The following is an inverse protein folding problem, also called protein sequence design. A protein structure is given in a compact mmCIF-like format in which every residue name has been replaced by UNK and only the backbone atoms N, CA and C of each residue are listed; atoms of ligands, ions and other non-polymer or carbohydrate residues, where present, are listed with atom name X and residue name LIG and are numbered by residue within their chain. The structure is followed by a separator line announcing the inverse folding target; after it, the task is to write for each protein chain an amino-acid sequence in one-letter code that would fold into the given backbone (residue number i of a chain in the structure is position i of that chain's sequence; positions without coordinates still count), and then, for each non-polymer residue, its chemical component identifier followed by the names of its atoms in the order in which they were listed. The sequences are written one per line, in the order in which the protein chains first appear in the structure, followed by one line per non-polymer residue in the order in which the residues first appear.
data_IF_361968470832
#
_entry.id   IF_361968470832
#
_cell.length_a   1.000
_cell.length_b   1.000
_cell.length_c   1.000
_cell.angle_alpha   90.00
_cell.angle_beta   90.00
_cell.angle_gamma   90.00
#
_symmetry.space_group_name_H-M   'P 1'
#
loop_
_entity.id
_entity.type
_entity.pdbx_description
1 polymer ?
#
# COMPACT_ATOMS: atom_id res chain seq x y z
N UNK A 1 34.72 19.82 38.16
CA UNK A 1 33.37 19.71 37.71
C UNK A 1 33.08 18.18 37.81
N UNK A 2 32.34 18.11 38.21
CA UNK A 2 31.33 16.63 38.98
C UNK A 2 30.79 15.82 37.67
N UNK A 3 30.99 14.67 37.61
CA UNK A 3 30.93 14.08 36.33
C UNK A 3 29.43 13.71 36.18
N UNK A 4 28.61 14.16 35.28
CA UNK A 4 27.21 14.02 35.11
C UNK A 4 26.11 13.05 35.49
N UNK A 5 25.36 12.68 36.36
CA UNK A 5 24.67 11.88 36.93
C UNK A 5 23.99 11.05 35.81
N UNK A 6 24.48 9.69 35.66
CA UNK A 6 24.07 8.79 34.78
C UNK A 6 22.16 8.68 34.40
N UNK A 7 22.12 8.99 33.66
CA UNK A 7 20.48 8.78 33.64
C UNK A 7 19.75 7.36 33.64
N UNK A 8 18.77 7.01 34.12
CA UNK A 8 17.94 5.53 34.77
C UNK A 8 17.70 4.79 33.20
N UNK A 9 18.17 3.95 33.09
CA UNK A 9 17.60 3.49 31.87
C UNK A 9 16.11 3.35 31.95
N UNK A 10 15.17 2.76 33.07
CA UNK A 10 13.98 2.71 33.02
C UNK A 10 13.08 3.95 32.92
N UNK A 11 13.99 4.81 33.02
CA UNK A 11 13.45 6.12 32.89
C UNK A 11 13.77 6.96 31.24
N UNK A 12 14.79 6.63 30.76
CA UNK A 12 15.23 7.07 29.41
C UNK A 12 13.94 5.86 28.44
N UNK A 13 13.86 4.64 28.89
CA UNK A 13 12.97 3.74 27.91
C UNK A 13 11.56 4.13 27.99
N UNK A 14 10.83 4.27 28.92
CA UNK A 14 9.70 4.90 28.99
C UNK A 14 9.35 5.99 28.51
N UNK A 15 10.19 7.07 29.02
CA UNK A 15 10.13 8.67 27.87
C UNK A 15 10.34 8.30 26.57
N UNK A 16 11.02 7.45 26.25
CA UNK A 16 11.05 7.26 24.35
C UNK A 16 10.24 6.16 24.17
N UNK A 17 9.35 5.47 24.74
CA UNK A 17 7.99 4.38 24.42
C UNK A 17 6.86 5.67 24.16
N UNK A 18 6.29 6.69 25.68
CA UNK A 18 5.67 7.89 25.60
C UNK A 18 5.70 8.54 24.30
N UNK A 19 7.04 8.67 23.97
CA UNK A 19 7.36 9.91 22.81
C UNK A 19 6.80 9.54 21.34
N UNK A 20 7.38 7.89 21.13
CA UNK A 20 7.03 7.26 20.07
C UNK A 20 5.42 7.08 19.97
N UNK A 21 4.77 6.94 21.21
CA UNK A 21 3.54 6.73 20.89
C UNK A 21 2.41 7.73 20.22
N UNK A 22 2.80 9.19 20.86
CA UNK A 22 2.74 10.14 20.61
C UNK A 22 2.91 10.35 19.31
N UNK A 23 4.09 10.12 18.73
CA UNK A 23 4.90 10.57 17.44
C UNK A 23 3.84 9.69 16.48
N UNK A 24 3.52 7.99 16.70
CA UNK A 24 2.88 7.79 16.51
C UNK A 24 0.80 7.91 15.86
N UNK A 25 0.67 8.45 16.83
CA UNK A 25 -0.78 8.85 17.24
C UNK A 25 -0.94 10.31 16.14
N UNK A 26 0.16 10.92 16.00
CA UNK A 26 0.26 12.23 15.21
C UNK A 26 0.59 11.49 13.46
N UNK A 27 1.48 10.91 13.19
CA UNK A 27 1.58 10.35 11.86
C UNK A 27 0.21 10.12 11.66
N UNK A 28 -0.84 9.16 12.02
CA UNK A 28 -2.06 8.35 12.05
C UNK A 28 -3.06 9.49 11.73
N UNK A 29 -2.94 10.69 12.49
CA UNK A 29 -3.95 11.55 12.35
C UNK A 29 -3.82 12.47 11.14
N UNK A 30 -2.43 12.46 11.14
CA UNK A 30 -2.25 13.12 9.41
C UNK A 30 -2.35 12.55 8.52
N UNK A 31 -2.34 11.21 8.09
CA UNK A 31 -2.45 10.46 7.25
C UNK A 31 -3.83 9.99 7.26
N UNK A 32 -5.31 10.40 7.54
CA UNK A 32 -6.44 10.13 7.69
C UNK A 32 -6.76 10.34 6.24
N UNK A 33 -6.57 11.20 5.34
CA UNK A 33 -6.38 11.02 3.92
C UNK A 33 -6.31 9.87 2.93
N UNK A 34 -5.00 8.98 3.01
CA UNK A 34 -4.78 7.98 2.67
C UNK A 34 -5.43 6.90 3.52
N UNK A 35 -5.98 6.76 4.79
CA UNK A 35 -7.18 6.08 5.02
C UNK A 35 -8.81 5.95 4.67
N UNK A 36 -8.59 6.64 4.26
CA UNK A 36 -10.20 6.95 3.67
C UNK A 36 -9.91 6.66 1.80
N UNK A 37 -9.12 5.72 1.78
CA UNK A 37 -9.16 5.30 0.27
C UNK A 37 -9.94 4.46 -0.38
N UNK A 38 -11.23 3.75 0.01
CA UNK A 38 -12.41 2.95 -0.37
C UNK A 38 -12.72 3.78 -1.20
N UNK A 39 -13.06 5.26 -1.10
CA UNK A 39 -14.29 6.14 -1.58
C UNK A 39 -13.59 7.57 -2.45
N UNK A 40 -12.47 7.12 -2.50
CA UNK A 40 -11.57 8.42 -3.41
C UNK A 40 -12.26 8.70 -4.23
N UNK A 41 -12.36 9.75 -5.21
CA UNK A 41 -12.74 10.45 -6.34
C UNK A 41 -11.66 10.06 -7.30
N UNK A 42 -11.71 9.82 -8.74
CA UNK A 42 -10.72 10.28 -9.67
C UNK A 42 -9.57 11.56 -9.63
N UNK A 43 -10.12 12.55 -9.42
CA UNK A 43 -9.34 13.65 -9.22
C UNK A 43 -8.56 13.53 -7.65
N UNK A 44 -9.32 13.00 -6.95
CA UNK A 44 -8.34 12.93 -5.62
C UNK A 44 -6.77 11.70 -6.18
N UNK A 45 -7.61 10.36 -6.47
CA UNK A 45 -6.54 9.60 -6.71
C UNK A 45 -5.34 9.95 -7.66
N UNK A 46 -5.66 11.25 -8.60
CA UNK A 46 -4.74 11.43 -9.78
C UNK A 46 -3.58 12.56 -8.96
N UNK A 47 -4.30 13.66 -8.11
CA UNK A 47 -3.91 14.37 -6.99
C UNK A 47 -2.77 13.73 -5.82
N UNK A 48 -3.35 12.10 -5.09
CA UNK A 48 -2.43 11.96 -4.34
C UNK A 48 -1.07 10.70 -5.61
N UNK A 49 -1.32 10.62 -6.83
CA UNK A 49 -0.15 10.06 -7.41
C UNK A 49 0.90 11.19 -8.09
N UNK A 50 0.29 12.66 -8.65
CA UNK A 50 1.00 13.81 -9.00
C UNK A 50 1.97 13.90 -7.56
N UNK A 51 1.66 13.84 -6.33
CA UNK A 51 2.33 13.98 -4.72
C UNK A 51 3.06 12.71 -4.85
N UNK A 52 3.03 11.20 -5.48
CA UNK A 52 4.12 10.53 -5.30
C UNK A 52 3.30 9.55 -3.84
N UNK A 53 2.12 10.31 -3.07
CA UNK A 53 1.53 8.95 -2.23
C UNK A 53 0.46 7.73 -2.86
N UNK A 54 0.55 7.91 -4.11
CA UNK A 54 -0.19 6.85 -4.83
C UNK A 54 0.08 6.40 -6.02
N UNK A 55 -0.30 5.12 -6.71
CA UNK A 55 0.13 5.03 -7.72
C UNK A 55 -1.14 4.24 -8.79
N UNK A 56 -1.84 5.00 -9.67
CA UNK A 56 -2.86 4.18 -10.07
C UNK A 56 -2.63 3.44 -11.51
N UNK A 57 -3.97 2.89 -12.05
CA UNK A 57 -3.97 2.23 -13.16
C UNK A 57 -3.15 0.59 -13.17
N UNK A 58 -3.13 0.38 -11.84
CA UNK A 58 -2.61 -0.77 -11.71
C UNK A 58 -3.39 -2.02 -12.08
N UNK A 59 -2.86 -3.35 -12.68
CA UNK A 59 -3.27 -4.54 -12.77
C UNK A 59 -2.30 -6.11 -11.56
N UNK A 60 -2.89 -6.41 -11.09
CA UNK A 60 -2.37 -7.82 -10.61
C UNK A 60 -2.23 -8.80 -11.68
N UNK A 61 -0.88 -9.03 -11.56
CA UNK A 61 0.10 -9.65 -12.98
C UNK A 61 0.21 -11.22 -12.87
N UNK A 62 0.66 -11.26 -11.57
CA UNK A 62 1.31 -12.86 -11.04
C UNK A 62 1.04 -12.71 -9.59
N UNK A 63 1.45 -13.43 -9.09
CA UNK A 63 0.56 -14.02 -7.37
C UNK A 63 1.46 -15.16 -7.21
N UNK A 64 2.24 -15.11 -6.43
CA UNK A 64 3.52 -16.20 -6.14
C UNK A 64 3.37 -16.02 -4.33
N UNK A 65 3.76 -17.63 -3.53
CA UNK A 65 4.14 -17.30 -2.10
C UNK A 65 5.42 -16.92 -2.30
N UNK A 66 5.59 -15.75 -0.74
CA UNK A 66 7.10 -15.39 -0.93
C UNK A 66 7.74 -15.62 0.60
N UNK A 67 8.85 -15.42 1.30
CA UNK A 67 9.22 -15.39 2.73
C UNK A 67 8.30 -15.42 3.68
N UNK A 68 8.29 -16.35 4.38
CA UNK A 68 7.38 -16.17 5.39
C UNK A 68 5.88 -16.97 5.18
N UNK A 69 6.05 -17.80 4.81
CA UNK A 69 4.20 -17.85 3.36
C UNK A 69 3.80 -16.59 2.96
N UNK A 70 3.90 -15.62 3.01
CA UNK A 70 3.40 -14.40 2.28
C UNK A 70 2.82 -14.84 1.00
N UNK A 71 1.56 -14.04 0.52
CA UNK A 71 1.25 -13.72 -0.62
C UNK A 71 1.96 -12.72 -1.26
N UNK A 72 2.68 -12.58 -2.42
CA UNK A 72 3.40 -11.78 -2.54
C UNK A 72 2.89 -11.77 -4.46
N UNK A 73 2.06 -10.23 -4.44
CA UNK A 73 1.17 -10.21 -5.75
C UNK A 73 2.65 -8.68 -6.82
N UNK A 74 2.56 -9.35 -7.80
CA UNK A 74 3.50 -8.26 -8.85
C UNK A 74 2.20 -7.41 -9.79
N UNK A 75 2.14 -5.92 -9.30
CA UNK A 75 1.42 -5.30 -9.85
C UNK A 75 2.03 -4.22 -10.97
N UNK A 76 1.56 -4.63 -12.35
CA UNK A 76 2.36 -4.16 -13.42
C UNK A 76 1.15 -3.01 -13.90
N UNK A 77 1.93 -1.95 -14.59
CA UNK A 77 0.80 -0.97 -15.45
C UNK A 77 -0.31 -1.86 -15.88
N UNK A 78 -1.57 -1.06 -16.40
CA UNK A 78 -2.76 -1.79 -17.03
C UNK A 78 -2.52 -1.01 -18.64
N UNK A 79 -1.80 -2.53 -19.89
CA UNK A 79 -1.88 -1.93 -20.75
C UNK A 79 -2.37 -1.08 -21.38
N UNK A 80 -3.96 -1.04 -21.47
CA UNK A 80 -4.83 -0.51 -22.13
C UNK A 80 -5.14 0.63 -21.59
N UNK A 81 -4.55 1.51 -20.33
CA UNK A 81 -4.07 3.17 -19.99
C UNK A 81 -3.03 3.46 -20.30
N UNK A 82 -1.87 2.65 -19.95
CA UNK A 82 -0.62 2.74 -19.95
C UNK A 82 -0.07 3.56 -21.26
N UNK A 83 0.42 4.50 -20.89
CA UNK A 83 1.17 5.51 -21.95
C UNK A 83 2.81 4.62 -22.10
N UNK A 84 3.02 4.76 -23.20
CA UNK A 84 4.60 4.39 -23.62
C UNK A 84 5.40 5.21 -23.89
N UNK A 85 5.68 5.60 -22.26
CA UNK A 85 6.37 6.79 -21.87
C UNK A 85 6.07 8.11 -22.01
N UNK A 86 5.18 8.47 -21.08
CA UNK A 86 5.70 9.97 -20.89
C UNK A 86 7.07 10.62 -21.04
N UNK A 87 6.81 11.39 -22.12
CA UNK A 87 8.14 12.20 -22.16
C UNK A 87 8.83 12.52 -20.88
N UNK A 88 10.10 12.33 -20.37
CA UNK A 88 10.69 12.62 -19.06
C UNK A 88 10.96 13.91 -19.40
N UNK A 89 10.13 14.99 -18.40
CA UNK A 89 10.35 16.47 -18.52
C UNK A 89 12.05 16.83 -17.95
N UNK A 90 12.51 15.54 -17.58
CA UNK A 90 14.21 15.83 -17.32
C UNK A 90 14.76 15.50 -18.86
N UNK A 91 15.32 16.58 -19.04
CA UNK A 91 16.51 16.02 -20.69
C UNK A 91 17.45 14.91 -20.90
N UNK A 92 17.29 14.38 -20.40
CA UNK A 92 17.78 12.96 -20.44
C UNK A 92 17.60 11.83 -21.27
N UNK A 93 18.69 11.64 -22.51
CA UNK A 93 18.75 10.99 -23.25
C UNK A 93 17.50 10.27 -24.00
N UNK A 94 16.80 10.86 -24.58
CA UNK A 94 15.84 10.29 -25.48
C UNK A 94 16.44 8.71 -26.65
N UNK A 95 17.27 7.81 -25.86
CA UNK A 95 17.58 6.83 -26.67
C UNK A 95 17.10 5.56 -25.96
N UNK A 96 15.76 4.70 -26.62
CA UNK A 96 15.29 3.28 -26.17
C UNK A 96 13.99 3.59 -25.06
N UNK A 97 13.10 4.48 -25.90
CA UNK A 97 11.52 3.68 -25.58
C UNK A 97 11.68 2.58 -26.07
N UNK A 98 11.80 1.02 -25.93
CA UNK A 98 11.15 0.00 -26.13
C UNK A 98 9.82 -0.02 -26.36
N UNK A 99 8.73 0.78 -26.25
CA UNK A 99 7.14 0.59 -26.23
C UNK A 99 6.83 -0.07 -25.19
N UNK A 100 7.83 -0.27 -24.15
CA UNK A 100 7.38 -0.73 -22.89
C UNK A 100 6.50 -0.38 -22.24
N UNK A 101 5.52 -0.75 -20.90
CA UNK A 101 4.47 0.08 -20.43
C UNK A 101 5.53 0.23 -19.44
N UNK A 102 5.53 1.28 -18.31
CA UNK A 102 6.06 2.10 -17.07
C UNK A 102 5.22 2.65 -16.12
N UNK A 103 5.49 2.46 -14.96
CA UNK A 103 4.58 2.82 -14.14
C UNK A 103 4.88 4.66 -14.02
N UNK A 104 3.67 4.99 -14.03
CA UNK A 104 3.65 5.86 -13.46
C UNK A 104 4.40 6.80 -12.14
N UNK A 105 4.61 7.99 -12.26
CA UNK A 105 5.68 8.63 -10.84
C UNK A 105 4.95 8.20 -9.73
N UNK A 106 5.34 8.04 -8.79
CA UNK A 106 5.54 7.59 -6.96
C UNK A 106 6.22 7.75 -6.43
N UNK A 107 6.44 7.81 -5.02
CA UNK A 107 7.20 8.29 -3.88
C UNK A 107 7.53 6.51 -3.66
N UNK A 108 7.06 5.40 -3.57
CA UNK A 108 6.86 4.47 -3.36
C UNK A 108 8.26 3.51 -2.80
N UNK A 109 8.30 2.75 -1.76
CA UNK A 109 9.81 2.54 -1.75
C UNK A 109 9.68 1.37 -1.12
N UNK A 110 10.28 0.12 -0.69
CA UNK A 110 10.78 -1.30 -0.28
C UNK A 110 10.21 -0.93 0.96
N UNK A 111 9.63 -1.50 2.21
CA UNK A 111 9.19 -1.82 3.23
C UNK A 111 7.74 -0.84 3.55
N UNK A 112 7.71 0.30 2.54
CA UNK A 112 6.35 0.97 2.49
C UNK A 112 5.07 -0.16 2.79
N UNK A 113 4.37 0.39 3.50
CA UNK A 113 2.81 0.01 3.83
C UNK A 113 1.74 0.32 3.39
N UNK A 114 1.00 -0.51 2.01
CA UNK A 114 0.38 0.29 0.98
C UNK A 114 -0.57 -0.48 1.14
N UNK A 115 -2.42 0.28 0.79
CA UNK A 115 -3.15 -0.83 0.10
C UNK A 115 -3.93 -0.50 -1.06
N UNK A 116 -4.11 -1.71 -1.45
CA UNK A 116 -4.89 -2.00 -2.65
C UNK A 116 -6.09 -2.25 -3.38
N UNK A 117 -6.75 -0.98 -3.75
CA UNK A 117 -8.23 -0.94 -3.89
C UNK A 117 -8.60 -1.10 -5.70
N UNK A 118 -9.74 -1.43 -5.68
CA UNK A 118 -10.36 -1.45 -6.79
C UNK A 118 -10.66 0.41 -6.87
N UNK A 119 -10.55 0.68 -8.82
CA UNK A 119 -11.02 2.06 -8.89
C UNK A 119 -12.30 1.79 -9.31
N UNK A 120 -13.00 0.98 -9.11
CA UNK A 120 -14.55 1.03 -9.70
C UNK A 120 -15.27 0.85 -8.45
N UNK A 121 -14.81 0.39 -7.51
CA UNK A 121 -15.61 0.45 -5.89
C UNK A 121 -16.08 1.62 -5.27
N UNK A 122 -15.98 2.68 -5.62
CA UNK A 122 -16.04 3.84 -5.66
C UNK A 122 -17.72 4.81 -6.03
N UNK A 123 -18.41 3.56 -6.87
CA UNK A 123 -19.33 3.93 -8.06
C UNK A 123 -20.32 2.70 -7.86
N UNK A 124 -20.46 1.24 -7.33
CA UNK A 124 -21.32 0.13 -7.27
C UNK A 124 -21.27 -0.30 -5.95
N UNK A 125 -21.93 -0.24 -5.15
CA UNK A 125 -22.71 -1.27 -4.41
C UNK A 125 -23.08 -0.71 -2.51
N UNK A 126 -24.23 0.22 -3.00
CA UNK A 126 -24.96 0.08 -2.18
C UNK A 126 -25.94 -1.48 -2.47
N UNK A 127 -26.16 -2.42 -1.89
CA UNK A 127 -26.93 -3.67 -1.90
C UNK A 127 -26.03 -4.66 -1.29
N UNK A 128 -25.87 -5.86 -0.44
CA UNK A 128 -27.14 -5.69 0.56
C UNK A 128 -26.43 -6.71 1.35
N UNK A 129 -26.62 -6.50 2.81
CA UNK A 129 -27.05 -7.92 3.63
C UNK A 129 -26.05 -9.61 3.48
N UNK A 130 -24.84 -9.11 4.11
CA UNK A 130 -24.57 -10.42 4.78
C UNK A 130 -24.12 -9.75 6.31
N UNK A 131 -25.05 -10.95 7.26
CA UNK A 131 -24.96 -10.75 8.48
C UNK A 131 -24.03 -11.79 8.72
N UNK A 132 -22.88 -11.52 9.95
CA UNK A 132 -22.65 -12.41 11.23
C UNK A 132 -21.68 -13.80 10.75
N UNK A 133 -20.18 -13.54 11.26
CA UNK A 133 -19.49 -14.32 11.79
C UNK A 133 -18.11 -13.17 12.02
N UNK A 134 -17.69 -13.37 13.04
CA UNK A 134 -18.18 -13.58 14.55
C UNK A 134 -16.56 -12.90 15.09
N UNK A 135 -16.14 -12.38 15.80
CA UNK A 135 -15.06 -11.78 16.60
C UNK A 135 -13.90 -13.41 17.13
N UNK A 136 -12.98 -12.74 16.20
CA UNK A 136 -12.01 -12.43 17.62
C UNK A 136 -10.51 -11.90 17.11
N UNK A 137 -10.14 -11.00 17.69
CA UNK A 137 -8.29 -10.74 17.57
C UNK A 137 -7.92 -9.43 16.73
N UNK A 138 -8.32 -8.24 16.81
CA UNK A 138 -7.35 -6.99 16.74
C UNK A 138 -7.25 -6.44 15.49
N UNK A 139 -8.35 -5.33 15.08
CA UNK A 139 -8.46 -4.02 14.91
C UNK A 139 -8.11 -3.73 13.20
N UNK A 140 -8.89 -3.22 12.93
CA UNK A 140 -8.97 -1.91 11.58
C UNK A 140 -9.53 -2.85 10.18
N UNK A 141 -10.94 -3.50 10.70
CA UNK A 141 -12.05 -3.68 9.64
C UNK A 141 -12.76 -2.68 8.52
N UNK A 142 -11.88 -1.61 7.93
CA UNK A 142 -11.77 -0.48 7.41
C UNK A 142 -11.65 -0.72 5.71
N UNK A 143 -12.99 -1.06 5.91
CA UNK A 143 -13.76 -0.85 4.17
C UNK A 143 -13.05 -0.42 2.83
N UNK A 144 -11.98 -1.25 2.69
CA UNK A 144 -11.30 -1.21 1.62
C UNK A 144 -10.08 -2.01 1.62
N UNK A 145 -9.17 -2.46 0.43
CA UNK A 145 -9.23 -3.69 -0.35
C UNK A 145 -8.02 -4.19 0.39
N UNK A 146 -6.79 -5.30 0.41
CA UNK A 146 -5.93 -5.84 1.38
C UNK A 146 -4.69 -4.91 1.44
N UNK A 147 -4.26 -4.81 2.59
CA UNK A 147 -2.96 -3.71 2.73
C UNK A 147 -1.73 -5.00 3.05
N UNK A 148 -0.55 -4.54 2.57
CA UNK A 148 0.60 -5.38 2.51
C UNK A 148 1.69 -4.24 2.08
N UNK A 149 3.00 -4.96 2.73
CA UNK A 149 4.57 -4.09 2.51
C UNK A 149 5.11 -4.67 1.05
N UNK A 150 5.56 -3.19 0.27
CA UNK A 150 6.26 -3.25 -0.56
C UNK A 150 7.34 -3.82 -0.53
N UNK A 151 7.39 -5.14 -1.35
CA UNK A 151 9.19 -5.57 -1.23
C UNK A 151 9.99 -5.49 -2.40
N UNK A 152 9.55 -5.12 -3.56
CA UNK A 152 10.34 -4.74 -4.22
C UNK A 152 9.38 -3.29 -5.66
N UNK A 153 10.75 -2.70 -6.20
CA UNK A 153 9.84 -1.45 -6.89
C UNK A 153 10.53 -1.93 -7.94
N UNK A 154 10.20 -1.64 -9.12
CA UNK A 154 10.97 -1.44 -10.69
C UNK A 154 10.23 -0.25 -11.49
N UNK A 155 10.74 -0.02 -12.64
CA UNK A 155 9.91 1.40 -13.38
C UNK A 155 9.20 0.34 -13.95
N UNK A 156 9.14 -1.36 -14.43
CA UNK A 156 7.78 -1.80 -15.04
C UNK A 156 6.97 -2.58 -13.85
N UNK A 157 6.93 -2.65 -12.28
CA UNK A 157 6.13 -3.24 -11.60
C UNK A 157 6.63 -3.02 -10.35
N UNK A 158 5.95 -2.81 -8.95
CA UNK A 158 5.69 -2.90 -7.63
C UNK A 158 5.57 -4.77 -7.24
N UNK A 159 6.25 -4.94 -6.26
CA UNK A 159 5.64 -6.56 -5.80
C UNK A 159 4.91 -6.08 -3.95
N UNK A 160 4.23 -6.28 -3.63
CA UNK A 160 3.32 -6.25 -2.52
C UNK A 160 3.52 -7.80 -2.11
N UNK A 161 4.17 -7.75 -0.31
CA UNK A 161 3.36 -8.81 0.16
C UNK A 161 2.03 -8.74 1.10
N UNK A 162 1.50 -9.87 1.06
CA UNK A 162 0.09 -9.37 1.87
C UNK A 162 0.12 -10.47 3.23
N UNK A 163 -0.53 -9.97 4.05
CA UNK A 163 -0.72 -11.00 5.09
C UNK A 163 -0.25 -10.61 6.52
N UNK A 164 -0.38 -11.37 7.91
CA UNK A 164 -0.41 -10.53 8.39
C UNK A 164 0.92 -10.28 9.48
N UNK A 165 1.17 -9.29 10.03
CA UNK A 165 2.35 -9.04 11.01
C UNK A 165 2.64 -10.12 12.46
N UNK A 166 3.49 -10.96 11.56
CA UNK A 166 3.57 -12.44 13.08
C UNK A 166 3.36 -13.38 12.20
N UNK A 167 4.24 -14.23 11.97
CA UNK A 167 4.58 -15.79 11.81
C UNK A 167 3.26 -16.70 12.22
N UNK A 168 2.10 -16.41 11.91
CA UNK A 168 0.95 -16.71 11.49
C UNK A 168 0.53 -17.18 10.01
N UNK A 169 0.15 -18.77 10.53
CA UNK A 169 -0.02 -19.59 8.70
C UNK A 169 -1.50 -18.40 8.02
N UNK A 170 -1.53 -18.54 6.40
CA UNK A 170 -1.84 -17.71 5.80
C UNK A 170 -3.49 -17.79 6.35
N UNK A 171 -4.04 -16.24 6.46
CA UNK A 171 -5.37 -16.40 6.77
C UNK A 171 -6.84 -16.77 5.51
N UNK A 172 -7.37 -17.75 5.42
CA UNK A 172 -8.14 -17.63 4.16
C UNK A 172 -8.59 -16.48 3.48
N UNK A 173 -9.64 -15.86 4.24
CA UNK A 173 -9.34 -13.94 4.00
C UNK A 173 -9.05 -13.85 3.27
N UNK A 174 -7.16 -13.56 3.68
CA UNK A 174 -6.22 -12.50 3.01
C UNK A 174 -6.68 -13.54 1.69
N UNK A 175 -5.92 -14.70 1.29
CA UNK A 175 -5.77 -15.30 0.19
C UNK A 175 -7.27 -14.67 -0.52
N UNK A 176 -8.49 -15.15 -0.11
CA UNK A 176 -9.72 -14.30 -0.50
C UNK A 176 -9.61 -12.65 -1.25
N UNK A 177 -9.17 -12.02 -0.25
CA UNK A 177 -9.08 -10.66 -0.82
C UNK A 177 -8.10 -10.00 -1.78
N UNK A 178 -7.15 -11.08 -2.01
CA UNK A 178 -5.82 -10.94 -3.19
C UNK A 178 -6.44 -11.50 -4.48
N UNK A 179 -7.58 -12.76 -4.29
CA UNK A 179 -7.59 -13.31 -5.27
C UNK A 179 -9.12 -12.84 -6.32
N UNK A 180 -9.60 -12.07 -5.56
CA UNK A 180 -11.15 -10.78 -5.90
C UNK A 180 -10.33 -9.28 -6.92
N UNK A 181 -8.58 -9.14 -6.32
CA UNK A 181 -8.06 -8.44 -6.89
C UNK A 181 -7.91 -8.64 -8.70
N UNK A 182 -7.94 -9.92 -9.20
CA UNK A 182 -7.54 -10.56 -10.54
C UNK A 182 -8.53 -10.17 -11.81
N UNK A 183 -7.69 -9.54 -12.52
CA UNK A 183 -8.99 -8.92 -13.51
C UNK A 183 -9.25 -7.15 -13.49
N UNK A 184 -9.16 -7.15 -11.60
CA UNK A 184 -9.89 -5.51 -11.47
C UNK A 184 -8.86 -4.40 -11.90
N UNK A 185 -9.21 -3.52 -12.42
CA UNK A 185 -8.38 -2.01 -12.43
C UNK A 185 -8.17 -1.49 -10.95
N UNK A 186 -6.55 -1.36 -10.56
CA UNK A 186 -6.47 -1.39 -9.21
C UNK A 186 -5.77 -0.27 -9.33
N UNK A 187 -5.27 0.72 -7.95
CA UNK A 187 -4.80 1.83 -7.47
C UNK A 187 -3.95 1.30 -6.00
N UNK A 188 -3.22 1.64 -6.13
CA UNK A 188 -2.58 1.51 -4.45
C UNK A 188 -1.50 2.93 -3.70
#
# INVERSE_FOLDING_TARGET
MAPPTPISIPTFAEAQLQLLLQEHEAEVASSSLASTAASVSPSTRRTLQATGYALTGLVLSQCRTGLGGRVVGEFTPDPAVASTGSKSQDGGDARASDGQPRLGSHGMRVGDVVRVNDVSAGSAKKAGKDKDKGKDGGKDGSKGGPEGVVTRVSDKAIWIAFGQRGGGARSKEDDEAIEELWGKKLWA
#
